data_IF_460749513824
#
_entry.id   IF_460749513824
#
_cell.length_a   1.000
_cell.length_b   1.000
_cell.length_c   1.000
_cell.angle_alpha   90.00
_cell.angle_beta   90.00
_cell.angle_gamma   90.00
#
_symmetry.space_group_name_H-M   'P 1'
#
loop_
_entity.id
_entity.type
_entity.pdbx_description
1 polymer ?
#
# COMPACT_ATOMS: atom_id res chain seq x y z
N UNK A 1 -43.47 -13.55 -11.47
CA UNK A 1 -43.25 -12.81 -12.09
C UNK A 1 -41.89 -13.23 -12.55
N UNK A 2 -41.33 -12.73 -13.21
CA UNK A 2 -39.78 -12.88 -13.68
C UNK A 2 -39.07 -11.03 -12.87
N UNK A 3 -38.25 -11.52 -11.74
CA UNK A 3 -37.25 -10.67 -11.45
C UNK A 3 -36.14 -10.25 -12.43
N UNK A 4 -36.66 -8.67 -12.67
CA UNK A 4 -35.70 -7.82 -13.28
C UNK A 4 -34.80 -7.03 -13.03
N UNK A 5 -33.51 -7.42 -12.99
CA UNK A 5 -32.40 -6.95 -12.95
C UNK A 5 -31.64 -5.82 -13.66
N UNK A 6 -30.89 -4.78 -13.07
CA UNK A 6 -29.96 -3.79 -14.07
C UNK A 6 -29.03 -4.49 -14.16
N UNK A 7 -28.30 -5.09 -12.98
CA UNK A 7 -26.91 -5.22 -13.10
C UNK A 7 -26.63 -6.80 -13.04
N UNK A 8 -26.32 -8.19 -13.26
CA UNK A 8 -25.66 -8.99 -12.92
C UNK A 8 -24.35 -9.22 -12.79
N UNK A 9 -24.03 -9.37 -11.55
CA UNK A 9 -22.33 -9.85 -11.11
C UNK A 9 -22.14 -11.26 -11.23
N UNK A 10 -21.07 -11.42 -11.29
CA UNK A 10 -20.87 -13.17 -11.04
C UNK A 10 -19.24 -13.32 -10.39
N UNK A 11 -19.41 -13.70 -8.86
CA UNK A 11 -18.37 -13.90 -8.16
C UNK A 11 -18.33 -12.85 -6.79
N UNK A 12 -18.40 -13.68 -5.73
CA UNK A 12 -19.00 -12.43 -4.55
C UNK A 12 -17.48 -12.51 -4.02
N UNK A 13 -16.28 -12.05 -4.69
CA UNK A 13 -14.87 -11.72 -4.01
C UNK A 13 -15.23 -10.34 -3.93
N UNK A 14 -14.01 -9.72 -3.42
CA UNK A 14 -13.89 -8.39 -2.90
C UNK A 14 -14.05 -7.25 -4.32
N UNK A 15 -13.70 -7.70 -5.20
CA UNK A 15 -14.16 -6.85 -6.69
C UNK A 15 -15.36 -6.86 -6.85
N UNK A 16 -15.88 -8.36 -7.04
CA UNK A 16 -17.80 -8.37 -7.07
C UNK A 16 -19.00 -7.25 -6.22
N UNK A 17 -18.12 -7.96 -5.13
CA UNK A 17 -18.81 -7.44 -3.64
C UNK A 17 -18.81 -5.43 -3.87
N UNK A 18 -17.60 -5.31 -4.15
CA UNK A 18 -17.54 -3.82 -4.54
C UNK A 18 -18.59 -3.49 -5.66
N UNK A 19 -18.52 -3.63 -6.90
CA UNK A 19 -18.66 -3.47 -7.43
C UNK A 19 -20.68 -3.62 -7.49
N UNK A 20 -20.90 -4.53 -6.79
CA UNK A 20 -22.31 -4.57 -6.90
C UNK A 20 -22.65 -3.74 -5.22
N UNK A 21 -21.70 -3.04 -4.55
CA UNK A 21 -22.47 -2.28 -3.16
C UNK A 21 -22.28 -0.82 -3.94
N UNK A 22 -21.53 -0.69 -5.22
CA UNK A 22 -21.67 1.02 -5.68
C UNK A 22 -22.88 0.92 -6.49
N UNK A 23 -22.71 -0.32 -7.62
CA UNK A 23 -24.07 0.01 -8.18
C UNK A 23 -25.15 0.00 -7.64
N UNK A 24 -25.89 -0.49 -7.01
CA UNK A 24 -26.63 -0.55 -5.82
C UNK A 24 -27.03 0.91 -4.98
N UNK A 25 -25.65 0.97 -4.27
CA UNK A 25 -25.89 2.72 -3.89
C UNK A 25 -26.21 3.71 -5.11
N UNK A 26 -26.32 3.51 -6.31
CA UNK A 26 -26.59 4.41 -7.26
C UNK A 26 -28.01 4.09 -7.81
N UNK A 27 -28.66 3.45 -6.96
CA UNK A 27 -30.37 2.45 -6.83
C UNK A 27 -30.65 2.01 -8.03
N UNK A 28 -29.36 1.13 -8.30
CA UNK A 28 -29.50 -0.03 -9.67
C UNK A 28 -30.06 -1.32 -9.04
N UNK A 29 -31.35 -2.39 -9.29
CA UNK A 29 -31.51 -3.51 -9.11
C UNK A 29 -30.14 -4.43 -9.17
N UNK A 30 -29.21 -5.25 -8.09
CA UNK A 30 -28.23 -6.25 -8.55
C UNK A 30 -28.74 -7.54 -8.16
N UNK A 31 -28.05 -8.75 -9.47
CA UNK A 31 -28.08 -10.13 -8.68
C UNK A 31 -26.61 -10.17 -8.51
N UNK A 32 -26.05 -10.39 -7.39
CA UNK A 32 -24.63 -11.18 -7.42
C UNK A 32 -24.66 -12.22 -7.09
N UNK A 33 -24.02 -13.36 -8.24
CA UNK A 33 -23.94 -14.74 -7.80
C UNK A 33 -22.77 -15.39 -7.55
N UNK A 34 -22.67 -16.35 -6.32
CA UNK A 34 -21.26 -17.01 -5.80
C UNK A 34 -21.38 -17.83 -6.00
N UNK A 35 -20.43 -19.00 -6.14
CA UNK A 35 -20.60 -20.26 -6.50
C UNK A 35 -20.15 -20.69 -5.15
N UNK A 36 -19.77 -20.56 -4.08
CA UNK A 36 -19.50 -20.92 -2.62
C UNK A 36 -20.73 -20.42 -1.85
N UNK A 37 -20.48 -21.27 -0.61
CA UNK A 37 -21.69 -21.24 0.45
C UNK A 37 -21.58 -19.61 0.87
N UNK A 38 -20.18 -18.82 1.00
CA UNK A 38 -19.88 -17.87 1.47
C UNK A 38 -19.26 -16.82 0.55
N UNK A 39 -19.46 -15.38 0.65
CA UNK A 39 -19.05 -14.74 -0.65
C UNK A 39 -17.58 -14.32 0.58
N UNK A 40 -16.68 -13.87 -0.28
CA UNK A 40 -14.92 -12.99 0.23
C UNK A 40 -13.75 -13.44 -0.69
N UNK A 41 -14.61 -14.73 -1.29
CA UNK A 41 -13.62 -15.48 -2.39
C UNK A 41 -11.95 -15.88 -1.94
N UNK A 42 -10.94 -14.90 -2.36
CA UNK A 42 -9.39 -14.89 -1.28
C UNK A 42 -9.62 -14.14 0.12
N UNK A 43 -10.27 -13.19 0.52
CA UNK A 43 -10.49 -12.88 1.66
C UNK A 43 -11.71 -13.77 2.53
N UNK A 44 -11.08 -15.02 3.10
CA UNK A 44 -12.17 -15.67 3.95
C UNK A 44 -11.22 -15.74 5.08
N UNK A 45 -12.61 -16.37 6.06
CA UNK A 45 -11.67 -16.95 7.06
C UNK A 45 -12.52 -18.78 7.97
N UNK A 46 -11.75 -19.48 7.97
CA UNK A 46 -12.24 -20.67 8.47
C UNK A 46 -12.28 -21.13 10.17
N UNK A 47 -13.18 -21.65 10.60
CA UNK A 47 -12.88 -22.41 11.77
C UNK A 47 -12.10 -23.86 12.17
N UNK A 48 -11.05 -24.21 12.91
CA UNK A 48 -10.51 -25.37 13.23
C UNK A 48 -10.23 -25.13 14.54
N UNK A 49 -10.29 -26.71 15.25
CA UNK A 49 -9.99 -26.79 16.36
C UNK A 49 -10.17 -25.74 17.49
N UNK A 50 -11.82 -25.04 17.40
CA UNK A 50 -11.55 -23.78 18.20
C UNK A 50 -11.33 -22.33 17.86
N UNK A 51 -10.64 -22.00 17.17
CA UNK A 51 -9.71 -21.29 16.55
C UNK A 51 -10.30 -20.41 15.22
N UNK A 52 -10.44 -19.81 14.83
CA UNK A 52 -10.63 -18.43 13.85
C UNK A 52 -9.47 -18.51 12.59
N UNK A 53 -8.93 -19.44 11.59
CA UNK A 53 -7.90 -18.77 10.50
C UNK A 53 -8.38 -17.92 9.63
N UNK A 54 -8.02 -16.98 9.20
CA UNK A 54 -7.67 -15.73 8.21
C UNK A 54 -6.70 -16.84 7.15
N UNK A 55 -7.70 -17.35 5.84
CA UNK A 55 -7.20 -17.82 5.03
C UNK A 55 -6.85 -17.25 3.59
N UNK A 56 -6.69 -15.47 3.88
CA UNK A 56 -6.24 -14.88 2.76
C UNK A 56 -5.38 -13.63 3.41
N UNK A 57 -5.76 -12.23 2.56
CA UNK A 57 -5.14 -10.76 3.22
C UNK A 57 -5.13 -11.02 4.70
N UNK A 58 -3.71 -10.39 5.20
CA UNK A 58 -3.91 -10.32 6.62
C UNK A 58 -3.46 -8.65 6.90
N UNK A 59 -3.51 -7.83 5.93
CA UNK A 59 -3.31 -6.32 6.26
C UNK A 59 -4.24 -6.17 5.41
N UNK A 60 -4.42 -4.42 5.21
CA UNK A 60 -5.04 -3.61 4.45
C UNK A 60 -4.35 -2.29 4.37
N UNK A 61 -3.57 -1.81 3.48
CA UNK A 61 -2.86 -0.83 2.53
C UNK A 61 -4.02 0.10 2.22
N UNK A 62 -4.16 1.40 2.38
CA UNK A 62 -5.19 2.41 1.97
C UNK A 62 -4.87 2.62 0.82
N UNK A 63 -3.45 3.16 0.67
CA UNK A 63 -3.13 4.05 -0.64
C UNK A 63 -4.13 5.62 -1.45
N UNK A 64 -4.87 5.90 -0.23
CA UNK A 64 -5.47 6.69 -0.81
C UNK A 64 -7.34 5.98 -1.21
N UNK A 65 -7.54 4.90 -1.15
CA UNK A 65 -8.65 4.20 -1.71
C UNK A 65 -10.09 3.60 -1.11
N UNK A 66 -9.17 2.89 0.00
CA UNK A 66 -9.69 1.83 1.10
C UNK A 66 -10.98 2.34 1.90
N UNK A 67 -9.87 3.59 2.81
CA UNK A 67 -10.34 4.43 3.50
C UNK A 67 -11.48 5.19 3.38
N UNK A 68 -11.70 6.14 2.33
CA UNK A 68 -12.59 6.58 1.23
C UNK A 68 -13.86 5.63 0.86
N UNK A 69 -13.19 4.61 0.10
CA UNK A 69 -14.22 3.39 -0.04
C UNK A 69 -15.24 3.58 0.91
N UNK A 70 -14.61 2.94 2.09
CA UNK A 70 -15.51 2.25 3.07
C UNK A 70 -16.50 3.78 4.01
N UNK A 71 -15.89 4.72 3.83
CA UNK A 71 -16.54 5.97 4.45
C UNK A 71 -17.92 6.37 3.41
N UNK A 72 -17.23 6.20 1.93
CA UNK A 72 -18.27 6.44 0.99
C UNK A 72 -19.68 5.14 1.07
N UNK A 73 -19.04 4.22 1.45
CA UNK A 73 -20.05 2.84 1.39
C UNK A 73 -20.63 3.22 3.15
N UNK A 74 -20.36 3.50 4.18
CA UNK A 74 -20.90 3.56 5.39
C UNK A 74 -20.30 2.38 6.19
N UNK A 75 -19.32 1.93 5.67
CA UNK A 75 -18.58 0.68 6.49
C UNK A 75 -17.77 1.26 7.28
N UNK A 76 -18.32 1.04 8.85
CA UNK A 76 -17.23 1.19 9.75
C UNK A 76 -16.62 -0.23 10.00
N UNK A 77 -15.20 -0.17 10.22
CA UNK A 77 -14.60 -1.26 10.58
C UNK A 77 -13.67 -1.04 11.66
N UNK A 78 -13.35 -1.91 12.76
CA UNK A 78 -12.11 -2.04 13.80
C UNK A 78 -10.98 -1.98 13.37
N UNK A 79 -10.00 -1.24 13.21
CA UNK A 79 -8.42 -1.17 12.68
C UNK A 79 -7.43 -1.03 13.40
N UNK A 80 -6.77 -1.85 13.84
CA UNK A 80 -5.22 -1.87 14.51
C UNK A 80 -4.20 -2.18 14.16
N UNK A 81 -3.24 -1.18 13.89
CA UNK A 81 -1.79 -1.00 13.46
C UNK A 81 -0.96 -2.16 13.48
N UNK A 82 -0.72 -2.24 12.15
CA UNK A 82 -0.19 -3.75 12.11
C UNK A 82 1.33 -3.13 12.23
N UNK A 83 1.90 -3.64 13.48
CA UNK A 83 4.04 -3.43 13.71
C UNK A 83 4.26 -4.05 12.69
N UNK A 84 5.49 -3.30 12.16
CA UNK A 84 6.73 -4.02 11.22
C UNK A 84 7.48 -4.11 12.16
N UNK A 85 8.84 -5.17 11.74
CA UNK A 85 9.96 -5.25 12.30
C UNK A 85 10.90 -5.79 11.35
N UNK A 86 11.96 -5.45 11.45
CA UNK A 86 13.16 -5.58 10.32
C UNK A 86 14.18 -6.16 11.28
N UNK A 87 14.46 -7.30 11.20
CA UNK A 87 15.53 -8.38 11.39
C UNK A 87 16.61 -8.24 10.99
N UNK A 88 17.99 -8.01 11.05
CA UNK A 88 19.31 -8.40 10.54
C UNK A 88 20.43 -9.00 11.98
N UNK A 89 20.32 -10.64 11.11
CA UNK A 89 21.20 -11.07 12.33
C UNK A 89 20.96 -11.38 13.47
N UNK A 90 21.50 -10.95 15.02
CA UNK A 90 20.82 -11.08 15.67
C UNK A 90 19.86 -9.83 16.26
N UNK A 91 19.94 -8.94 15.21
CA UNK A 91 19.16 -7.49 15.71
C UNK A 91 17.90 -7.40 15.35
N UNK A 92 17.01 -7.30 15.92
CA UNK A 92 15.74 -6.62 15.62
C UNK A 92 15.42 -4.92 15.76
N UNK A 93 14.92 -4.03 15.13
CA UNK A 93 14.12 -3.67 14.93
C UNK A 93 12.86 -3.22 14.69
N UNK A 94 11.88 -1.85 15.49
CA UNK A 94 10.70 -2.08 15.38
C UNK A 94 10.17 -0.45 14.32
N UNK A 95 9.89 -0.85 13.43
CA UNK A 95 9.85 0.34 12.01
C UNK A 95 7.98 0.68 12.88
N UNK A 96 8.15 1.89 13.74
CA UNK A 96 6.58 2.59 14.24
C UNK A 96 6.55 3.68 13.40
N UNK A 97 7.85 4.28 12.54
CA UNK A 97 7.60 5.57 12.34
C UNK A 97 8.67 5.97 11.60
N UNK A 98 9.08 7.33 10.63
CA UNK A 98 10.39 7.88 9.94
C UNK A 98 11.21 7.88 10.57
N UNK A 99 11.32 7.87 11.79
CA UNK A 99 12.13 8.18 12.86
C UNK A 99 13.33 6.71 12.90
N UNK A 100 12.57 5.84 12.60
CA UNK A 100 13.14 4.23 12.56
C UNK A 100 14.21 3.75 11.67
N UNK A 101 13.88 4.75 10.55
CA UNK A 101 15.03 4.97 9.68
C UNK A 101 16.30 5.16 10.27
N UNK A 102 16.65 6.09 11.50
CA UNK A 102 17.85 6.22 11.92
C UNK A 102 17.99 5.20 12.54
N UNK A 103 17.51 3.90 13.43
CA UNK A 103 17.75 2.95 13.79
C UNK A 103 18.21 1.92 13.27
N UNK A 104 17.74 1.89 11.62
CA UNK A 104 18.17 1.32 10.20
C UNK A 104 19.58 1.50 10.10
N UNK A 105 19.73 2.72 9.94
CA UNK A 105 21.18 3.29 9.68
C UNK A 105 22.26 3.22 10.38
N UNK A 106 22.12 2.93 11.79
CA UNK A 106 22.34 3.08 13.13
C UNK A 106 22.98 1.44 13.07
N UNK A 107 21.87 0.41 12.84
CA UNK A 107 22.59 -0.69 12.68
C UNK A 107 23.09 -1.26 11.68
N UNK A 108 23.11 -1.02 10.49
CA UNK A 108 23.81 -1.23 9.51
C UNK A 108 25.16 -0.92 9.71
N UNK A 109 25.38 0.72 10.18
CA UNK A 109 26.60 0.83 10.55
C UNK A 109 27.74 -0.04 11.08
N UNK A 110 27.03 -0.06 12.25
CA UNK A 110 27.47 -1.36 13.10
C UNK A 110 27.99 -2.89 12.80
N UNK A 111 26.97 -3.10 11.81
CA UNK A 111 27.19 -4.43 11.27
C UNK A 111 28.24 -4.43 9.73
N UNK A 112 27.98 -3.29 9.27
CA UNK A 112 28.94 -2.84 8.05
C UNK A 112 30.45 -1.72 8.32
N UNK A 113 31.36 -2.03 9.48
CA UNK A 113 32.06 -0.81 9.42
C UNK A 113 33.33 -0.77 8.41
N UNK A 114 33.06 0.56 7.42
CA UNK A 114 34.03 0.94 6.44
C UNK A 114 33.07 1.43 4.88
N UNK A 115 31.67 1.01 5.34
CA UNK A 115 30.63 1.27 4.37
C UNK A 115 29.58 2.34 4.83
N UNK A 116 29.96 3.37 5.27
CA UNK A 116 29.36 4.36 6.36
C UNK A 116 28.66 5.24 4.99
N UNK A 117 29.77 5.79 3.74
CA UNK A 117 29.26 6.43 2.90
C UNK A 117 28.32 5.62 1.85
N UNK A 118 28.25 4.14 1.89
CA UNK A 118 27.35 3.45 0.54
C UNK A 118 26.51 3.14 1.41
N UNK A 119 26.12 3.08 3.17
CA UNK A 119 24.67 3.27 4.06
C UNK A 119 24.49 4.50 3.60
N UNK A 120 25.22 5.90 3.92
CA UNK A 120 24.34 7.06 4.04
C UNK A 120 23.78 7.37 2.53
N UNK A 121 24.28 7.08 1.34
CA UNK A 121 24.17 7.11 0.37
C UNK A 121 22.28 6.05 0.02
N UNK A 122 22.01 5.02 0.53
CA UNK A 122 21.22 4.15 0.75
C UNK A 122 19.81 4.83 1.45
N UNK A 123 20.26 5.29 2.42
CA UNK A 123 19.68 6.20 3.33
C UNK A 123 19.05 7.34 2.68
N UNK A 124 20.15 8.47 2.41
CA UNK A 124 19.38 9.57 1.48
C UNK A 124 18.48 8.81 0.41
N UNK A 125 18.56 7.92 0.01
CA UNK A 125 17.69 7.42 -1.35
C UNK A 125 16.61 7.11 -0.93
N UNK A 126 16.24 6.50 0.50
CA UNK A 126 15.09 5.67 1.09
C UNK A 126 14.58 7.34 1.64
N UNK A 127 15.20 7.95 2.37
CA UNK A 127 14.45 9.45 2.55
C UNK A 127 13.98 10.08 1.20
N UNK A 128 14.57 9.99 0.15
CA UNK A 128 13.38 10.90 -1.17
C UNK A 128 12.41 9.98 -1.48
N UNK A 129 12.46 9.08 -1.53
CA UNK A 129 11.02 7.73 -1.63
C UNK A 129 10.11 7.83 -0.83
N UNK A 130 10.32 7.97 0.28
CA UNK A 130 9.23 8.42 1.42
C UNK A 130 8.98 9.82 1.48
N UNK A 131 9.41 10.61 0.64
CA UNK A 131 8.78 11.84 0.70
C UNK A 131 7.96 12.39 -0.64
N UNK A 132 8.38 11.20 -1.70
CA UNK A 132 7.91 11.12 -2.82
C UNK A 132 6.22 10.04 -2.44
N UNK A 133 6.06 9.22 -1.57
CA UNK A 133 5.49 8.49 -1.36
C UNK A 133 4.19 9.34 -0.52
N UNK A 134 4.70 9.99 0.58
CA UNK A 134 3.92 11.31 1.21
C UNK A 134 3.43 11.97 0.07
N UNK A 135 3.63 12.54 -1.39
CA UNK A 135 3.11 12.68 -2.13
C UNK A 135 1.94 11.93 -2.56
N UNK A 136 2.50 10.82 -2.85
CA UNK A 136 1.77 10.34 -3.45
C UNK A 136 0.68 9.41 -3.19
N UNK A 137 0.18 9.27 -1.64
CA UNK A 137 -0.57 8.72 -0.70
C UNK A 137 -1.06 10.42 -0.01
N UNK A 138 -0.75 11.04 -0.53
CA UNK A 138 -1.27 12.62 0.83
C UNK A 138 -2.56 13.18 0.67
N UNK A 139 -3.33 12.42 -0.59
CA UNK A 139 -4.80 13.21 -0.72
C UNK A 139 -5.39 12.02 -0.94
N UNK A 140 -6.88 11.67 -0.81
CA UNK A 140 -7.51 10.58 -1.21
C UNK A 140 -8.07 10.49 -2.68
N UNK A 141 -7.71 9.37 -3.01
CA UNK A 141 -7.76 9.51 -4.47
C UNK A 141 -9.11 10.36 -4.95
N UNK A 142 -9.10 11.14 -5.79
CA UNK A 142 -9.77 12.09 -6.67
C UNK A 142 -11.49 11.52 -6.98
N UNK A 143 -11.57 10.38 -7.03
CA UNK A 143 -13.01 9.40 -7.49
C UNK A 143 -14.05 9.70 -6.15
N UNK A 144 -13.42 9.88 -5.31
CA UNK A 144 -14.10 9.61 -4.45
C UNK A 144 -13.82 11.16 -3.06
N UNK A 145 -13.59 12.22 -4.31
CA UNK A 145 -14.23 13.83 -3.98
C UNK A 145 -14.93 14.15 -4.21
N UNK A 146 -16.03 15.12 -3.57
CA UNK A 146 -17.02 15.83 -3.79
C UNK A 146 -16.46 17.09 -4.77
N UNK A 147 -15.39 17.55 -5.55
CA UNK A 147 -15.19 18.94 -5.50
C UNK A 147 -16.06 20.19 -6.05
N UNK A 148 -17.42 19.33 -6.29
CA UNK A 148 -18.86 20.64 -6.61
C UNK A 148 -18.88 21.44 -5.44
N UNK A 149 -19.09 20.64 -4.34
CA UNK A 149 -19.15 21.24 -3.12
C UNK A 149 -18.49 21.72 -2.14
N UNK A 150 -16.81 21.02 -2.59
CA UNK A 150 -15.49 21.96 -1.67
C UNK A 150 -15.20 22.34 -2.87
N UNK A 151 -15.52 23.40 -2.97
CA UNK A 151 -14.35 24.20 -4.24
C UNK A 151 -13.09 24.71 -3.52
N UNK A 152 -13.51 25.29 -2.07
CA UNK A 152 -11.98 25.74 -1.34
C UNK A 152 -11.28 24.86 -1.44
N UNK A 153 -11.18 23.35 -0.81
CA UNK A 153 -10.31 22.34 -0.76
C UNK A 153 -10.05 22.12 -2.19
N UNK A 154 -11.05 21.91 -3.52
CA UNK A 154 -10.03 21.83 -4.16
C UNK A 154 -9.02 22.65 -4.69
N UNK A 155 -9.15 24.34 -4.71
CA UNK A 155 -8.03 25.21 -5.01
C UNK A 155 -7.39 25.22 -4.42
N UNK A 156 -7.16 25.04 -2.32
CA UNK A 156 -6.14 25.56 -1.71
C UNK A 156 -5.34 23.99 -1.52
N UNK A 157 -6.21 23.21 -1.28
CA UNK A 157 -5.73 21.44 -0.98
C UNK A 157 -4.71 20.87 -2.62
N UNK A 158 -6.08 20.15 -3.21
CA UNK A 158 -6.02 19.17 -4.42
C UNK A 158 -5.01 19.90 -5.20
N UNK A 159 -5.17 21.30 -5.90
CA UNK A 159 -4.34 21.74 -7.20
C UNK A 159 -3.06 22.08 -6.91
N UNK A 160 -2.62 22.66 -5.69
CA UNK A 160 -0.78 22.51 -5.36
C UNK A 160 -0.52 20.65 -5.19
N UNK A 161 -1.62 19.98 -4.88
CA UNK A 161 -0.74 18.57 -4.72
C UNK A 161 -1.06 18.15 -5.66
N UNK A 162 -1.81 18.05 -6.70
CA UNK A 162 -1.91 17.59 -7.92
C UNK A 162 -0.58 18.05 -9.17
N UNK A 163 0.03 19.08 -8.70
CA UNK A 163 1.11 19.35 -9.36
C UNK A 163 2.57 18.77 -9.14
N UNK A 164 2.45 18.72 -7.86
CA UNK A 164 3.80 18.36 -6.91
C UNK A 164 3.56 16.51 -7.32
N UNK A 165 2.08 16.10 -7.33
CA UNK A 165 1.73 14.51 -7.50
C UNK A 165 2.31 14.56 -9.18
N UNK A 166 2.09 14.97 -10.20
CA UNK A 166 2.91 14.66 -11.79
C UNK A 166 4.27 15.05 -11.53
N UNK A 167 4.87 15.79 -11.11
CA UNK A 167 6.67 15.91 -11.13
C UNK A 167 6.60 15.07 -10.45
N UNK A 168 6.44 14.36 -9.15
CA UNK A 168 6.77 13.16 -8.62
C UNK A 168 6.35 12.42 -9.49
N UNK A 169 5.30 11.70 -9.56
CA UNK A 169 5.21 10.91 -11.20
C UNK A 169 6.34 10.42 -11.71
N UNK A 170 6.75 12.00 -12.53
CA UNK A 170 7.58 11.73 -13.58
C UNK A 170 9.14 11.31 -13.25
N UNK A 171 9.18 11.82 -11.72
CA UNK A 171 10.47 11.30 -11.00
C UNK A 171 10.72 10.10 -10.88
N UNK A 172 9.48 9.12 -10.09
CA UNK A 172 9.44 7.91 -9.50
C UNK A 172 9.61 6.85 -11.22
N UNK A 173 9.37 7.62 -12.14
CA UNK A 173 9.18 6.75 -13.51
C UNK A 173 10.54 6.84 -14.01
N UNK A 174 11.31 7.10 -13.27
CA UNK A 174 12.75 6.45 -13.90
C UNK A 174 13.34 6.02 -13.19
N UNK A 175 12.94 5.15 -12.01
CA UNK A 175 13.14 4.14 -11.20
C UNK A 175 12.67 2.98 -10.98
N UNK A 176 12.42 2.67 -12.66
CA UNK A 176 11.69 1.69 -13.19
C UNK A 176 12.38 -0.04 -12.93
N UNK A 177 13.99 0.18 -13.18
CA UNK A 177 14.95 -0.79 -13.18
C UNK A 177 14.97 -1.67 -11.57
N UNK A 178 14.50 -2.93 -11.47
CA UNK A 178 15.13 -3.79 -10.38
C UNK A 178 15.97 -3.36 -9.25
N UNK A 179 15.40 -3.03 -8.03
CA UNK A 179 15.96 -2.76 -6.52
C UNK A 179 17.35 -3.24 -6.77
N UNK A 180 17.52 -4.52 -7.36
CA UNK A 180 18.95 -5.08 -7.30
C UNK A 180 19.82 -4.70 -7.82
N UNK A 181 19.70 -4.23 -9.24
CA UNK A 181 20.08 -3.65 -9.98
C UNK A 181 20.55 -1.95 -9.87
N UNK A 182 19.88 -1.56 -8.91
CA UNK A 182 19.95 -0.43 -8.64
C UNK A 182 20.82 -0.13 -7.23
N UNK A 183 20.65 -1.04 -6.74
CA UNK A 183 22.05 -1.42 -5.45
C UNK A 183 23.39 -2.06 -5.67
N UNK A 184 23.38 -2.21 -6.92
CA UNK A 184 24.40 -2.62 -7.51
C UNK A 184 25.51 -1.32 -7.54
N UNK A 185 24.66 -0.44 -8.43
CA UNK A 185 25.38 0.79 -8.73
C UNK A 185 25.78 1.47 -7.18
N UNK A 186 25.08 1.57 -6.71
CA UNK A 186 25.23 2.48 -4.73
C UNK A 186 26.01 1.34 -3.99
N UNK A 187 25.32 0.45 -3.67
CA UNK A 187 26.49 -0.37 -3.16
C UNK A 187 27.62 -1.36 -3.13
N UNK A 188 29.14 -1.66 -3.69
CA UNK A 188 29.64 -2.28 -3.83
C UNK A 188 30.24 -3.26 -2.70
N UNK A 189 29.84 -2.90 -1.43
CA UNK A 189 29.64 -4.03 -0.48
C UNK A 189 28.77 -4.64 -0.65
N UNK A 190 29.52 -6.35 -1.22
CA UNK A 190 28.38 -7.28 -1.56
C UNK A 190 27.19 -7.88 -0.48
N UNK A 191 28.15 -7.86 0.62
CA UNK A 191 27.15 -8.41 1.92
C UNK A 191 26.07 -7.14 2.34
N UNK A 192 26.60 -5.98 2.54
CA UNK A 192 25.67 -5.08 2.58
C UNK A 192 24.67 -4.84 1.54
N UNK A 193 25.15 -5.00 0.62
CA UNK A 193 23.73 -4.67 -0.61
C UNK A 193 22.87 -6.16 -0.12
N UNK A 194 23.57 -7.28 -0.09
CA UNK A 194 22.51 -8.57 0.19
C UNK A 194 21.72 -8.54 1.06
N UNK A 195 22.05 -7.76 2.48
CA UNK A 195 21.39 -7.67 3.23
C UNK A 195 20.01 -6.39 3.00
N UNK A 196 20.37 -5.22 2.37
CA UNK A 196 19.19 -4.67 2.27
C UNK A 196 17.97 -5.14 1.13
N UNK A 197 18.91 -5.80 0.10
CA UNK A 197 18.01 -6.38 -0.76
C UNK A 197 16.93 -7.56 -0.25
N UNK A 198 17.56 -8.69 0.61
CA UNK A 198 16.27 -9.39 0.81
C UNK A 198 14.93 -8.62 1.48
N UNK A 199 14.86 -7.49 1.85
CA UNK A 199 13.31 -7.09 2.25
C UNK A 199 12.58 -6.54 0.93
N UNK A 200 12.98 -6.96 -0.86
CA UNK A 200 12.31 -6.98 -1.90
C UNK A 200 12.06 -8.64 -2.11
N UNK A 201 10.90 -8.30 -2.75
CA UNK A 201 10.56 -9.62 -3.88
C UNK A 201 11.73 -9.42 -5.36
N UNK A 202 12.19 -10.68 -5.74
CA UNK A 202 12.83 -10.52 -7.57
C UNK A 202 12.37 -9.77 -8.19
N UNK A 203 13.53 -8.92 -8.77
CA UNK A 203 12.54 -7.68 -10.11
C UNK A 203 11.95 -6.34 -9.49
N UNK A 204 11.74 -6.50 -8.11
CA UNK A 204 10.92 -5.37 -7.37
C UNK A 204 11.29 -4.15 -7.71
N UNK A 205 10.31 -3.06 -8.60
CA UNK A 205 11.13 -2.04 -8.85
C UNK A 205 11.19 -0.22 -7.91
N UNK A 206 12.42 -0.08 -8.20
CA UNK A 206 13.31 0.77 -7.05
C UNK A 206 12.69 1.43 -6.78
N UNK A 207 11.44 2.34 -7.26
CA UNK A 207 10.43 3.16 -6.34
C UNK A 207 9.72 2.88 -5.38
N UNK A 208 9.63 1.49 -5.38
CA UNK A 208 8.79 0.50 -4.79
C UNK A 208 9.53 0.81 -2.66
#
# INVERSE_FOLDING_TARGET
MMETYDAIIVGGGIAGMTSAAYIAKHGARVLLLEKNEKCGGLINSFWRDGFLFDGGVRALESAGIILPMLRELGIEIERVKSPVSVGVEDSIIRVNSKESLKEYSDLLRRIYPGSEDEIEGVVSFIKRIMKDMEILYGVDNPLFMDFKNHKSYFVKVYLPWLFKFLFTLRRIGKFQMPVEEFLEKLVQNRSLRDIIDQHFFKNTPTFF
#
